data_IF_292832796617
#
_entry.id   IF_292832796617
#
_cell.length_a   1.000
_cell.length_b   1.000
_cell.length_c   1.000
_cell.angle_alpha   90.00
_cell.angle_beta   90.00
_cell.angle_gamma   90.00
#
_symmetry.space_group_name_H-M   'P 1'
#
loop_
_entity.id
_entity.type
_entity.pdbx_description
1 polymer ?
#
# COMPACT_ATOMS: atom_id res chain seq x y z
N UNK A 1 4.73 -26.53 22.40
CA UNK A 1 5.43 -26.74 22.46
C UNK A 1 6.16 -26.60 20.76
N UNK A 2 7.43 -26.53 20.97
CA UNK A 2 8.16 -26.30 19.56
C UNK A 2 8.23 -27.12 18.76
N UNK A 3 7.88 -27.17 17.53
CA UNK A 3 7.80 -27.90 16.18
C UNK A 3 9.04 -28.61 15.89
N UNK A 4 8.68 -30.01 16.00
CA UNK A 4 10.13 -31.00 15.87
C UNK A 4 10.69 -30.67 14.75
N UNK A 5 11.83 -30.33 14.95
CA UNK A 5 13.13 -30.26 14.00
C UNK A 5 12.78 -31.80 12.51
N UNK A 6 12.60 -31.34 11.44
CA UNK A 6 12.71 -32.74 9.99
C UNK A 6 13.85 -31.87 9.12
N UNK A 7 14.67 -32.20 8.88
CA UNK A 7 15.67 -31.97 7.71
C UNK A 7 15.06 -32.12 6.40
N UNK A 8 13.72 -33.00 5.87
CA UNK A 8 13.01 -32.98 4.85
C UNK A 8 12.38 -31.66 5.07
N UNK A 9 12.07 -30.74 5.63
CA UNK A 9 11.61 -29.10 5.66
C UNK A 9 12.80 -28.35 5.42
N UNK A 10 13.65 -28.60 5.37
CA UNK A 10 15.05 -27.76 4.36
C UNK A 10 14.86 -27.37 3.17
N UNK A 11 14.89 -25.57 3.13
CA UNK A 11 14.58 -25.54 1.39
C UNK A 11 16.08 -24.99 1.01
N UNK A 12 16.50 -26.12 0.62
CA UNK A 12 17.81 -26.83 0.00
C UNK A 12 17.80 -27.71 -0.86
N UNK A 13 18.76 -28.13 -2.16
CA UNK A 13 18.17 -29.17 -2.79
C UNK A 13 18.37 -30.09 -2.35
N UNK A 14 17.87 -31.56 -2.59
CA UNK A 14 16.85 -31.49 -3.41
C UNK A 14 15.26 -30.97 -3.02
N UNK A 15 15.19 -30.67 -1.64
CA UNK A 15 13.86 -30.85 -0.98
C UNK A 15 13.41 -29.45 -1.59
N UNK A 16 13.94 -28.21 -2.26
CA UNK A 16 13.26 -27.05 -2.89
C UNK A 16 12.43 -27.31 -3.83
N UNK A 17 12.41 -28.65 -4.67
CA UNK A 17 11.54 -28.64 -5.66
C UNK A 17 10.14 -29.25 -4.96
N UNK A 18 10.38 -29.80 -3.38
CA UNK A 18 9.66 -30.83 -2.90
C UNK A 18 8.44 -29.55 -2.50
N UNK A 19 9.34 -28.07 -1.79
CA UNK A 19 8.53 -27.36 -1.13
C UNK A 19 8.10 -26.81 -2.26
N UNK A 20 7.96 -26.22 -2.90
CA UNK A 20 7.82 -25.76 -4.10
C UNK A 20 6.27 -26.43 -4.47
N UNK A 21 6.41 -27.82 -5.21
CA UNK A 21 5.34 -28.91 -5.61
C UNK A 21 4.41 -28.52 -4.21
N UNK A 22 4.34 -29.10 -3.02
CA UNK A 22 3.78 -29.08 -2.06
C UNK A 22 2.90 -27.94 -2.13
N UNK A 23 4.06 -26.27 -1.90
CA UNK A 23 3.09 -24.85 -1.91
C UNK A 23 1.75 -25.03 -2.68
N UNK A 24 1.96 -25.55 -4.32
CA UNK A 24 1.42 -25.20 -5.36
C UNK A 24 -0.06 -26.00 -5.57
N UNK A 25 0.17 -27.44 -4.64
CA UNK A 25 -0.50 -29.01 -5.17
C UNK A 25 -1.52 -28.79 -3.47
N UNK A 26 -1.26 -28.27 -2.26
CA UNK A 26 -1.72 -28.44 -0.86
C UNK A 26 -1.66 -27.03 -0.56
N UNK A 27 -0.76 -26.26 -0.33
CA UNK A 27 -0.64 -25.11 0.76
C UNK A 27 -1.70 -24.02 0.62
N UNK A 28 -1.34 -23.73 -1.25
CA UNK A 28 -2.01 -22.85 -2.06
C UNK A 28 -3.31 -23.10 -1.44
N UNK A 29 -3.92 -24.16 -2.09
CA UNK A 29 -5.47 -24.86 -2.17
C UNK A 29 -6.23 -24.78 -0.68
N UNK A 30 -5.42 -25.89 0.14
CA UNK A 30 -5.67 -25.14 1.74
C UNK A 30 -6.51 -23.56 2.29
N UNK A 31 -5.16 -22.74 1.98
CA UNK A 31 -5.29 -21.54 2.13
C UNK A 31 -6.54 -20.47 1.92
N UNK A 32 -6.65 -20.84 0.43
CA UNK A 32 -8.48 -20.47 -0.07
C UNK A 32 -9.22 -21.28 0.46
N UNK A 33 -9.03 -22.52 0.83
CA UNK A 33 -10.24 -23.18 1.91
C UNK A 33 -10.29 -22.32 2.85
N UNK A 34 -9.58 -21.80 3.73
CA UNK A 34 -9.75 -21.41 4.95
C UNK A 34 -9.88 -20.08 5.01
N UNK A 35 -9.73 -18.95 3.95
CA UNK A 35 -10.38 -17.89 3.62
C UNK A 35 -11.75 -17.91 3.51
N UNK A 36 -12.57 -18.65 2.37
CA UNK A 36 -13.74 -19.11 2.17
C UNK A 36 -14.58 -19.77 3.75
N UNK A 37 -13.97 -20.47 4.81
CA UNK A 37 -14.29 -21.26 5.52
C UNK A 37 -14.59 -20.64 6.89
N UNK A 38 -13.23 -19.73 6.45
CA UNK A 38 -13.28 -18.51 7.90
C UNK A 38 -14.35 -17.32 7.38
N UNK A 39 -14.84 -17.51 6.48
CA UNK A 39 -15.31 -16.02 5.94
C UNK A 39 -14.61 -14.71 5.86
N UNK A 40 -13.17 -14.88 5.63
CA UNK A 40 -12.28 -13.42 5.66
C UNK A 40 -12.58 -12.52 4.96
N UNK A 41 -13.11 -12.97 3.84
CA UNK A 41 -13.55 -12.03 2.64
C UNK A 41 -14.90 -12.06 2.68
N UNK A 42 -15.54 -10.67 2.38
CA UNK A 42 -16.90 -10.36 2.79
C UNK A 42 -17.59 -10.05 1.29
N UNK A 43 -18.55 -9.99 1.06
CA UNK A 43 -19.67 -9.45 0.26
C UNK A 43 -21.23 -9.51 0.56
N UNK A 44 -21.14 -7.79 0.14
CA UNK A 44 -22.30 -6.91 0.56
C UNK A 44 -22.90 -7.14 -0.79
N UNK A 45 -24.52 -7.36 -0.52
CA UNK A 45 -25.02 -6.99 -1.77
C UNK A 45 -25.51 -5.42 -2.02
N UNK A 46 -26.38 -5.75 -2.89
CA UNK A 46 -26.64 -3.88 -3.32
C UNK A 46 -27.64 -3.55 -4.44
N UNK A 47 -28.51 -2.88 -4.63
CA UNK A 47 -29.67 -2.89 -5.20
C UNK A 47 -28.62 -2.48 -7.20
N UNK A 48 -28.05 -2.18 -7.10
CA UNK A 48 -27.34 -1.91 -8.30
C UNK A 48 -26.54 -3.06 -9.23
N UNK A 49 -27.26 -4.01 -9.25
CA UNK A 49 -26.27 -5.56 -9.62
C UNK A 49 -25.87 -5.50 -10.71
N UNK A 50 -25.76 -4.41 -11.56
CA UNK A 50 -24.97 -4.89 -13.24
C UNK A 50 -23.77 -4.06 -12.85
N UNK A 51 -23.45 -3.35 -12.09
CA UNK A 51 -22.64 -3.07 -11.40
C UNK A 51 -21.44 -3.71 -10.28
N UNK A 52 -20.29 -3.46 -9.87
CA UNK A 52 -19.48 -4.41 -8.82
C UNK A 52 -18.41 -3.64 -8.72
N UNK A 53 -17.84 -3.79 -6.92
CA UNK A 53 -16.99 -3.30 -6.41
C UNK A 53 -15.93 -4.14 -5.71
N UNK A 54 -14.91 -4.45 -6.20
CA UNK A 54 -13.89 -5.54 -5.51
C UNK A 54 -13.10 -4.41 -5.00
N UNK A 55 -12.77 -4.26 -3.33
CA UNK A 55 -12.05 -3.31 -2.78
C UNK A 55 -11.07 -4.44 -1.84
N UNK A 56 -9.45 -3.81 -1.31
CA UNK A 56 -8.81 -3.82 -0.45
C UNK A 56 -9.46 -3.66 0.89
N UNK A 57 -9.43 -4.42 1.73
CA UNK A 57 -9.92 -4.39 3.12
C UNK A 57 -9.90 -3.28 3.76
N UNK A 58 -8.36 -2.48 3.62
CA UNK A 58 -7.85 -0.94 4.00
C UNK A 58 -8.95 -0.09 3.82
N UNK A 59 -9.19 -0.12 2.85
CA UNK A 59 -9.61 0.74 1.70
C UNK A 59 -11.44 1.50 1.59
N UNK A 60 -11.99 0.09 2.74
CA UNK A 60 -13.41 0.13 2.33
C UNK A 60 -14.08 1.26 3.49
N UNK A 61 -13.56 1.35 4.39
CA UNK A 61 -13.90 3.35 5.21
C UNK A 61 -14.17 4.14 4.14
N UNK A 62 -12.98 4.25 3.55
CA UNK A 62 -12.65 5.52 2.52
C UNK A 62 -13.53 5.37 1.27
N UNK A 63 -13.91 4.06 0.63
CA UNK A 63 -14.88 4.09 -0.02
C UNK A 63 -16.27 3.96 0.20
N UNK A 64 -16.87 3.45 1.66
CA UNK A 64 -17.86 4.08 2.11
C UNK A 64 -18.19 5.18 2.22
N UNK A 65 -17.26 5.86 2.41
CA UNK A 65 -17.49 7.84 2.45
C UNK A 65 -17.55 8.37 1.18
N UNK A 66 -16.63 7.45 0.42
CA UNK A 66 -16.98 8.81 -1.28
C UNK A 66 -18.21 7.95 -1.50
N UNK A 67 -19.05 6.59 -1.62
CA UNK A 67 -19.99 6.42 -1.91
C UNK A 67 -21.37 7.01 -1.48
N UNK A 68 -21.10 7.34 0.29
CA UNK A 68 -21.82 8.38 0.75
C UNK A 68 -22.00 10.18 -0.36
N UNK A 69 -20.79 10.36 -0.16
CA UNK A 69 -20.96 11.58 -0.88
C UNK A 69 -21.76 11.44 -2.35
N UNK A 70 -21.61 10.84 -3.34
CA UNK A 70 -21.89 10.32 -4.41
C UNK A 70 -23.01 9.97 -4.28
N UNK A 71 -24.30 10.00 -3.43
CA UNK A 71 -25.50 8.96 -3.26
C UNK A 71 -25.79 8.10 -3.66
N UNK A 72 -24.67 7.12 -3.42
CA UNK A 72 -24.79 5.24 -3.50
C UNK A 72 -24.49 4.88 -2.54
N UNK A 73 -25.34 5.24 -1.43
CA UNK A 73 -25.89 4.64 -0.22
C UNK A 73 -27.19 4.47 -0.55
N UNK A 74 -27.50 3.50 0.86
CA UNK A 74 -29.11 3.68 1.15
C UNK A 74 -29.06 4.58 2.06
N UNK A 75 -30.44 4.17 2.58
CA UNK A 75 -30.88 4.88 4.12
C UNK A 75 -30.51 4.71 5.53
N UNK A 76 -29.78 3.22 5.69
CA UNK A 76 -28.90 2.70 6.45
C UNK A 76 -27.55 3.33 6.54
N UNK A 77 -27.23 3.59 5.00
CA UNK A 77 -25.52 4.07 4.94
C UNK A 77 -24.96 2.52 4.51
N UNK A 78 -25.42 1.34 3.71
CA UNK A 78 -25.26 0.75 2.89
C UNK A 78 -24.81 0.81 1.56
N UNK A 79 -23.99 0.51 0.57
CA UNK A 79 -23.79 0.09 -0.72
C UNK A 79 -24.95 0.10 -1.37
N UNK A 80 -25.33 0.93 -2.53
CA UNK A 80 -26.23 0.39 -3.37
C UNK A 80 -25.60 -0.32 -4.59
N UNK A 81 -24.08 -0.06 -4.66
CA UNK A 81 -23.08 -1.11 -5.18
C UNK A 81 -23.06 -2.67 -4.61
N UNK A 82 -23.16 -3.67 -5.53
CA UNK A 82 -22.32 -4.70 -4.82
C UNK A 82 -20.92 -4.63 -4.40
N UNK A 83 -20.16 -5.08 -3.43
CA UNK A 83 -19.35 -5.16 -3.20
C UNK A 83 -18.25 -6.41 -2.53
N UNK A 84 -17.15 -6.38 -3.32
CA UNK A 84 -16.37 -7.30 -2.53
C UNK A 84 -15.13 -7.09 -2.15
N UNK A 85 -14.92 -7.13 -0.39
CA UNK A 85 -14.09 -6.87 0.32
C UNK A 85 -13.23 -7.70 0.47
N UNK A 86 -11.70 -7.95 -0.29
CA UNK A 86 -10.91 -8.30 0.10
C UNK A 86 -9.71 -8.01 1.54
N UNK A 87 -9.95 -8.70 2.53
CA UNK A 87 -9.08 -8.85 3.49
C UNK A 87 -8.36 -9.60 3.37
N UNK A 88 -8.21 -10.51 2.57
CA UNK A 88 -7.24 -11.58 1.97
C UNK A 88 -6.42 -10.84 0.46
N UNK A 89 -5.99 -10.32 0.11
CA UNK A 89 -5.52 -9.87 -0.91
C UNK A 89 -4.28 -11.36 -1.93
N UNK A 90 -4.08 -12.00 -0.69
CA UNK A 90 -3.42 -13.05 -1.52
C UNK A 90 -2.99 -14.34 -0.59
N UNK A 91 -3.69 -15.54 -1.07
CA UNK A 91 -4.21 -15.83 -2.72
C UNK A 91 -5.35 -15.61 -2.95
N UNK A 92 -5.67 -15.03 -3.68
CA UNK A 92 -7.11 -15.00 -4.38
C UNK A 92 -8.02 -16.02 -4.52
N UNK A 93 -9.16 -15.78 -4.32
CA UNK A 93 -10.23 -17.14 -4.43
C UNK A 93 -10.45 -17.11 -5.89
N UNK A 94 -10.66 -17.64 -6.48
CA UNK A 94 -11.03 -17.80 -8.25
C UNK A 94 -12.62 -17.34 -7.64
N UNK A 95 -13.46 -19.17 -6.94
CA UNK A 95 -14.54 -19.29 -7.10
C UNK A 95 -15.78 -17.78 -6.43
N UNK A 96 -15.08 -16.93 -5.44
CA UNK A 96 -15.42 -16.06 -4.90
C UNK A 96 -15.40 -15.05 -6.10
N UNK A 97 -14.08 -14.46 -6.72
CA UNK A 97 -14.34 -13.23 -7.77
C UNK A 97 -15.59 -13.50 -8.88
N UNK A 98 -15.57 -14.78 -9.77
CA UNK A 98 -15.86 -15.34 -10.78
C UNK A 98 -17.41 -15.33 -9.96
N UNK A 99 -18.12 -15.70 -8.66
CA UNK A 99 -19.00 -15.62 -8.31
C UNK A 99 -20.09 -14.52 -8.42
N UNK A 100 -18.93 -13.64 -7.83
CA UNK A 100 -19.11 -11.60 -7.57
C UNK A 100 -19.60 -11.29 -9.10
N UNK A 101 -18.61 -11.68 -9.93
CA UNK A 101 -18.69 -10.70 -11.44
C UNK A 101 -19.47 -11.43 -12.36
N UNK A 102 -20.40 -12.74 -12.33
CA UNK A 102 -20.98 -13.24 -13.19
C UNK A 102 -22.39 -12.45 -12.88
N UNK A 103 -22.74 -12.25 -14.32
CA UNK A 103 -23.96 -11.02 -14.95
C UNK A 103 -23.83 -9.88 -14.29
N UNK A 104 -22.37 -9.34 -14.12
CA UNK A 104 -22.50 -7.75 -14.38
C UNK A 104 -21.84 -7.45 -15.35
N UNK A 105 -22.04 -6.22 -15.47
CA UNK A 105 -21.93 -5.32 -16.69
C UNK A 105 -20.48 -4.93 -16.88
N UNK A 106 -20.15 -4.37 -15.14
CA UNK A 106 -19.16 -3.71 -15.26
C UNK A 106 -18.52 -4.25 -13.75
N UNK A 107 -17.34 -4.05 -13.57
CA UNK A 107 -16.71 -4.30 -12.07
C UNK A 107 -15.54 -3.37 -11.83
N UNK A 108 -15.23 -2.46 -11.12
CA UNK A 108 -14.34 -1.70 -10.48
C UNK A 108 -13.29 -2.04 -9.59
N UNK A 109 -12.10 -2.43 -9.86
CA UNK A 109 -11.06 -2.97 -8.68
C UNK A 109 -10.61 -1.91 -8.24
N UNK A 110 -10.92 -1.80 -6.89
CA UNK A 110 -9.98 -0.55 -5.75
C UNK A 110 -8.80 -1.21 -6.00
N UNK A 111 -7.70 -1.02 -5.82
CA UNK A 111 -6.47 -1.64 -5.63
C UNK A 111 -5.21 -0.79 -5.44
N UNK A 112 -4.83 -0.07 -4.15
CA UNK A 112 -3.52 1.41 -4.42
C UNK A 112 -2.35 0.61 -4.09
N UNK A 113 -1.94 1.27 -4.89
CA UNK A 113 0.06 0.66 -5.39
C UNK A 113 -0.25 0.53 -6.61
N UNK A 114 1.15 -0.07 -6.98
CA UNK A 114 1.84 -0.91 -8.34
C UNK A 114 2.69 -1.53 -8.36
N UNK A 115 2.19 -2.79 -9.06
CA UNK A 115 1.67 -2.89 -9.98
C UNK A 115 0.32 -3.34 -9.72
N UNK A 116 -0.32 -3.50 -10.48
CA UNK A 116 -2.30 -3.72 -10.63
C UNK A 116 -2.75 -5.16 -10.50
N UNK A 117 -1.42 -6.25 -9.77
CA UNK A 117 -1.41 -7.63 -9.31
C UNK A 117 -2.89 -8.23 -9.42
N UNK A 118 -4.35 -7.07 -8.73
CA UNK A 118 -4.82 -7.64 -7.80
C UNK A 118 -6.30 -7.90 -9.41
N UNK A 119 -5.97 -6.59 -9.80
CA UNK A 119 -6.57 -6.35 -11.06
C UNK A 119 -6.31 -7.24 -12.51
N UNK A 120 -4.70 -7.28 -12.74
CA UNK A 120 -4.32 -8.79 -13.72
C UNK A 120 -4.94 -10.11 -13.46
N UNK A 121 -4.66 -10.58 -11.58
CA UNK A 121 -5.31 -11.54 -11.71
C UNK A 121 -6.50 -11.77 -11.99
N UNK A 122 -7.47 -10.80 -11.51
CA UNK A 122 -8.96 -10.96 -11.65
C UNK A 122 -9.14 -10.80 -13.39
N UNK A 123 -8.46 -10.37 -14.16
CA UNK A 123 -8.74 -10.16 -15.54
C UNK A 123 -8.61 -11.67 -15.91
N UNK A 124 -7.27 -12.00 -15.40
CA UNK A 124 -6.95 -13.42 -15.93
C UNK A 124 -8.16 -14.64 -15.41
N UNK A 125 -8.51 -14.43 -14.29
CA UNK A 125 -9.64 -15.50 -13.71
C UNK A 125 -11.13 -15.28 -15.09
N UNK A 126 -11.29 -14.26 -15.38
CA UNK A 126 -12.54 -13.46 -15.91
C UNK A 126 -12.74 -14.51 -18.17
N UNK A 127 -11.19 -13.86 -18.28
CA UNK A 127 -11.14 -14.22 -19.52
C UNK A 127 -11.28 -16.32 -19.72
N UNK A 128 -10.45 -16.48 -18.48
CA UNK A 128 -10.45 -18.04 -18.50
C UNK A 128 -11.58 -18.61 -18.61
N UNK A 129 -12.44 -18.19 -17.73
CA UNK A 129 -13.94 -18.75 -17.76
C UNK A 129 -14.84 -18.08 -19.01
N UNK A 130 -14.61 -17.34 -18.99
CA UNK A 130 -15.47 -16.52 -20.83
C UNK A 130 -16.07 -15.89 -20.69
N UNK A 131 -15.94 -14.71 -19.48
CA UNK A 131 -16.89 -14.19 -18.46
C UNK A 131 -16.96 -12.71 -18.92
N UNK A 132 -18.16 -11.71 -19.68
CA UNK A 132 -18.16 -10.91 -20.37
C UNK A 132 -18.35 -9.55 -19.51
N UNK A 133 -17.04 -8.91 -18.38
CA UNK A 133 -17.67 -8.07 -17.86
C UNK A 133 -16.50 -7.11 -18.04
N UNK A 134 -16.80 -5.72 -18.19
CA UNK A 134 -16.15 -5.11 -18.22
C UNK A 134 -15.44 -4.49 -16.79
N UNK A 135 -14.05 -4.73 -17.26
CA UNK A 135 -13.18 -5.11 -15.81
C UNK A 135 -12.64 -3.29 -15.72
N UNK A 136 -12.14 -2.79 -14.71
CA UNK A 136 -11.78 -1.33 -14.39
C UNK A 136 -11.01 -1.45 -13.26
N UNK A 137 -10.12 -0.13 -12.86
CA UNK A 137 -9.16 -0.05 -11.72
C UNK A 137 -7.91 0.81 -12.43
N UNK A 138 -6.99 0.56 -12.74
CA UNK A 138 -6.23 2.06 -13.26
C UNK A 138 -6.31 2.64 -14.37
N UNK A 139 -7.35 2.75 -15.26
CA UNK A 139 -8.71 3.31 -16.10
C UNK A 139 -9.06 4.23 -15.36
N UNK A 140 -9.64 4.01 -14.36
CA UNK A 140 -10.57 5.19 -13.46
C UNK A 140 -9.83 5.92 -12.10
N UNK A 141 -8.86 4.81 -11.82
CA UNK A 141 -7.78 5.66 -10.28
C UNK A 141 -6.11 5.48 -10.99
N UNK A 142 -5.66 6.46 -10.40
CA UNK A 142 -4.35 6.83 -10.44
C UNK A 142 -3.92 5.63 -10.13
N UNK A 143 -2.49 5.73 -11.02
CA UNK A 143 -1.13 4.68 -11.02
C UNK A 143 -0.67 4.15 -9.09
N UNK A 144 -0.09 5.28 -8.91
CA UNK A 144 0.36 5.73 -7.58
C UNK A 144 -0.30 6.48 -6.86
N UNK A 145 0.08 6.51 -5.54
CA UNK A 145 -0.50 7.36 -4.63
C UNK A 145 -1.37 6.96 -3.86
N UNK A 146 -1.58 7.93 -2.42
CA UNK A 146 -2.38 7.15 -1.66
C UNK A 146 -3.89 7.32 -1.90
N UNK A 147 -4.60 6.32 -1.68
CA UNK A 147 -6.01 6.69 -2.06
C UNK A 147 -6.92 6.74 -1.19
N UNK A 148 -6.93 8.26 -1.11
CA UNK A 148 -7.64 9.19 -0.09
C UNK A 148 -9.04 9.16 -1.14
N UNK A 149 -10.10 10.16 0.29
CA UNK A 149 -11.57 9.74 -0.44
C UNK A 149 -11.70 10.90 -1.81
N UNK A 150 -10.55 12.22 -2.28
CA UNK A 150 -10.89 12.52 -3.22
C UNK A 150 -10.59 11.74 -4.85
N UNK A 151 -9.50 10.91 -4.24
CA UNK A 151 -9.09 10.12 -5.37
C UNK A 151 -10.04 8.75 -5.78
N UNK A 152 -10.71 8.12 -4.64
CA UNK A 152 -12.04 7.05 -4.54
C UNK A 152 -13.09 8.19 -5.42
N UNK A 153 -13.62 9.44 -4.59
CA UNK A 153 -14.70 9.57 -5.31
C UNK A 153 -14.73 9.77 -7.05
N UNK A 154 -13.34 10.74 -7.72
CA UNK A 154 -13.02 10.80 -8.53
C UNK A 154 -13.15 9.53 -9.50
N UNK A 155 -12.63 8.36 -9.09
CA UNK A 155 -12.44 7.14 -9.62
C UNK A 155 -13.81 6.62 -10.16
N UNK A 156 -14.54 6.64 -8.67
CA UNK A 156 -15.89 6.04 -8.89
C UNK A 156 -16.80 6.81 -9.14
N UNK A 157 -17.06 8.15 -9.61
CA UNK A 157 -17.56 8.89 -10.52
C UNK A 157 -17.30 8.62 -12.16
N UNK A 158 -16.25 8.70 -12.40
CA UNK A 158 -16.08 8.37 -13.80
C UNK A 158 -16.68 7.10 -14.10
N UNK A 159 -16.25 6.10 -13.27
CA UNK A 159 -16.93 4.71 -13.79
C UNK A 159 -18.40 4.42 -13.79
N UNK A 160 -19.02 4.70 -12.55
CA UNK A 160 -20.51 4.97 -12.68
C UNK A 160 -21.15 5.68 -13.89
N UNK A 161 -20.54 7.17 -14.40
CA UNK A 161 -20.96 8.21 -15.62
C UNK A 161 -20.87 7.12 -16.60
N UNK A 162 -19.75 6.15 -16.50
CA UNK A 162 -19.45 5.76 -17.86
C UNK A 162 -20.81 4.85 -18.45
N UNK A 163 -21.25 3.36 -17.20
CA UNK A 163 -21.60 2.66 -17.47
C UNK A 163 -23.17 2.85 -16.92
N UNK A 164 -23.63 3.90 -15.48
CA UNK A 164 -25.22 3.94 -15.37
C UNK A 164 -25.39 5.83 -15.60
N UNK A 165 -25.25 6.31 -16.30
CA UNK A 165 -24.94 8.02 -16.76
C UNK A 165 -26.02 7.97 -15.93
N UNK A 166 -25.80 9.30 -15.34
CA UNK A 166 -27.22 9.57 -13.81
C UNK A 166 -27.47 9.11 -12.67
N UNK A 167 -26.73 8.22 -12.29
CA UNK A 167 -26.87 7.97 -11.16
C UNK A 167 -26.32 8.36 -9.88
N UNK A 168 -25.13 9.45 -9.93
CA UNK A 168 -24.50 9.90 -9.60
C UNK A 168 -25.12 11.55 -8.98
N UNK A 169 -25.71 11.21 -7.88
CA UNK A 169 -26.17 12.76 -7.29
C UNK A 169 -25.56 13.96 -7.33
N UNK A 170 -26.18 14.73 -7.72
CA UNK A 170 -25.62 16.46 -8.39
C UNK A 170 -25.06 16.98 -6.93
N UNK A 171 -25.35 16.72 -5.92
CA UNK A 171 -24.35 16.36 -4.52
C UNK A 171 -23.26 16.20 -4.54
N UNK A 172 -22.46 15.52 -5.22
CA UNK A 172 -21.22 15.12 -5.31
C UNK A 172 -20.34 16.50 -5.93
N UNK A 173 -21.15 17.06 -6.39
CA UNK A 173 -20.25 18.45 -7.01
C UNK A 173 -20.06 19.30 -5.38
N UNK A 174 -21.07 18.94 -4.64
CA UNK A 174 -20.98 19.59 -3.47
C UNK A 174 -19.55 19.58 -2.93
N UNK A 175 -18.92 18.14 -2.95
CA UNK A 175 -17.56 17.84 -2.38
C UNK A 175 -16.30 18.53 -2.72
N UNK A 176 -16.60 18.19 -4.24
CA UNK A 176 -15.16 18.63 -4.84
C UNK A 176 -15.18 20.12 -5.42
N UNK A 177 -16.43 20.92 -5.90
CA UNK A 177 -16.00 22.19 -6.14
C UNK A 177 -15.51 23.06 -5.06
N UNK A 178 -15.96 22.60 -3.95
CA UNK A 178 -15.69 23.77 -2.44
C UNK A 178 -13.79 23.76 -2.45
N UNK A 179 -13.46 22.44 -2.85
CA UNK A 179 -11.97 21.97 -2.48
C UNK A 179 -11.29 22.42 -3.52
N UNK A 180 -11.83 22.31 -5.07
CA UNK A 180 -11.21 23.38 -6.20
C UNK A 180 -10.88 24.50 -5.87
N UNK A 181 -12.01 25.31 -5.17
CA UNK A 181 -12.44 26.71 -5.04
C UNK A 181 -11.49 26.92 -3.87
N UNK A 182 -11.30 26.27 -2.94
CA UNK A 182 -10.24 27.17 -1.82
C UNK A 182 -8.86 26.53 -2.54
N UNK A 183 -8.59 25.46 -3.14
CA UNK A 183 -7.09 25.59 -3.93
C UNK A 183 -7.17 26.85 -4.96
N UNK A 184 -7.59 26.81 -5.93
CA UNK A 184 -7.60 28.39 -6.67
C UNK A 184 -7.55 29.61 -5.78
N UNK A 185 -8.64 29.71 -4.88
CA UNK A 185 -8.02 30.66 -4.05
C UNK A 185 -6.91 30.77 -2.80
N UNK A 186 -6.10 29.65 -3.02
CA UNK A 186 -5.42 29.70 -1.89
C UNK A 186 -3.73 29.83 -2.97
N UNK A 187 -4.26 29.43 -4.30
CA UNK A 187 -3.07 29.89 -5.56
C UNK A 187 -3.24 31.32 -5.89
N UNK A 188 -4.66 31.73 -5.75
CA UNK A 188 -4.42 33.39 -5.68
C UNK A 188 -3.86 34.33 -4.77
N UNK A 189 -4.12 34.28 -3.83
CA UNK A 189 -3.51 34.59 -2.37
C UNK A 189 -2.04 34.24 -2.88
N UNK A 190 -1.44 33.14 -2.65
CA UNK A 190 0.15 32.78 -2.18
C UNK A 190 1.03 33.17 -3.09
N UNK A 191 0.36 33.53 -4.37
CA UNK A 191 1.44 34.30 -5.44
C UNK A 191 2.48 33.18 -5.88
N UNK A 192 2.94 32.12 -5.07
CA UNK A 192 3.74 30.90 -5.58
C UNK A 192 3.13 29.90 -4.34
N UNK A 193 3.50 28.61 -5.22
CA UNK A 193 2.76 27.02 -4.77
C UNK A 193 3.52 27.15 -3.14
N UNK A 194 2.86 26.79 -2.30
CA UNK A 194 3.35 26.08 -0.81
C UNK A 194 4.42 25.27 -0.90
N UNK A 195 5.80 25.52 -0.77
CA UNK A 195 6.76 24.72 -0.69
C UNK A 195 5.93 23.39 0.28
N UNK A 196 6.98 22.22 -0.73
CA UNK A 196 6.60 20.74 -0.08
C UNK A 196 7.09 21.07 1.50
N UNK A 197 6.08 20.63 2.70
CA UNK A 197 6.89 20.23 3.34
C UNK A 197 7.99 18.33 3.83
N UNK A 198 8.89 18.32 3.91
CA UNK A 198 9.39 17.23 3.71
C UNK A 198 9.03 16.70 4.88
N UNK A 199 9.19 15.26 4.96
CA UNK A 199 9.36 14.41 6.72
C UNK A 199 10.46 15.07 7.14
N UNK A 200 10.46 15.28 8.35
CA UNK A 200 11.34 15.59 9.75
C UNK A 200 11.11 15.29 10.80
N UNK A 201 11.99 15.69 11.74
CA UNK A 201 11.59 15.34 12.72
C UNK A 201 10.89 15.65 13.98
N UNK A 202 10.14 15.41 14.85
CA UNK A 202 9.24 15.91 15.52
C UNK A 202 9.69 17.35 16.24
N UNK A 203 8.62 17.60 16.51
CA UNK A 203 9.33 19.28 17.41
C UNK A 203 9.82 18.10 18.64
N UNK A 204 10.95 19.03 19.75
CA UNK A 204 11.69 18.26 20.63
C UNK A 204 11.51 16.91 20.54
N UNK A 205 12.35 16.32 19.80
CA UNK A 205 12.90 15.31 18.81
C UNK A 205 14.22 15.06 19.60
N UNK A 206 14.47 13.43 20.69
CA UNK A 206 15.93 13.66 21.35
C UNK A 206 16.92 13.21 20.47
N UNK A 207 16.89 12.93 18.84
CA UNK A 207 17.55 12.37 18.38
C UNK A 207 18.11 13.73 17.47
N UNK A 208 17.39 15.11 17.83
CA UNK A 208 18.11 16.40 16.99
C UNK A 208 19.32 16.64 17.41
N UNK A 209 19.56 16.70 18.86
CA UNK A 209 21.16 16.82 19.25
C UNK A 209 22.19 16.13 18.80
N UNK A 210 21.53 14.67 18.96
CA UNK A 210 22.84 14.09 18.36
C UNK A 210 23.10 14.64 16.95
N UNK A 211 22.89 14.25 15.79
CA UNK A 211 22.70 14.84 14.46
C UNK A 211 23.79 16.23 14.59
N UNK A 212 22.87 17.41 15.17
CA UNK A 212 23.40 18.44 15.33
C UNK A 212 25.29 18.34 15.67
N UNK A 213 25.45 17.31 17.01
CA UNK A 213 26.32 17.11 17.68
C UNK A 213 27.83 16.28 16.26
N UNK A 214 27.38 15.50 15.46
CA UNK A 214 27.47 14.78 14.59
C UNK A 214 28.29 15.88 13.43
N UNK A 215 26.98 17.62 13.03
CA UNK A 215 27.42 18.02 12.38
C UNK A 215 28.84 19.18 12.78
N UNK A 216 28.76 19.29 13.87
CA UNK A 216 30.55 19.69 14.77
C UNK A 216 31.15 19.09 14.66
N UNK A 217 31.32 17.38 14.84
CA UNK A 217 32.41 16.49 14.58
C UNK A 217 32.57 17.04 13.22
N UNK A 218 31.57 16.43 12.51
CA UNK A 218 31.87 16.92 10.71
C UNK A 218 32.81 18.15 10.23
N UNK A 219 32.77 18.92 10.83
CA UNK A 219 33.40 20.35 10.88
C UNK A 219 34.82 20.04 11.47
N UNK A 220 34.96 19.20 11.99
CA UNK A 220 36.67 19.45 13.17
C UNK A 220 37.09 18.07 12.49
N UNK A 221 36.68 17.12 11.85
CA UNK A 221 37.16 15.92 11.36
C UNK A 221 37.16 15.98 9.82
N UNK A 222 36.11 16.48 9.02
CA UNK A 222 35.84 16.41 8.09
C UNK A 222 34.99 15.66 7.27
N UNK A 223 34.54 15.18 6.25
CA UNK A 223 33.35 14.20 6.00
C UNK A 223 33.76 12.97 6.39
N UNK A 224 32.84 12.08 6.80
CA UNK A 224 32.88 10.63 6.92
C UNK A 224 31.28 10.17 6.56
N UNK A 225 31.78 8.76 6.33
CA UNK A 225 30.30 7.93 5.75
C UNK A 225 29.49 7.59 7.13
N UNK A 226 28.12 7.77 7.01
CA UNK A 226 27.18 7.32 7.70
C UNK A 226 25.91 6.16 7.07
N UNK A 227 26.37 5.12 7.49
CA UNK A 227 25.12 3.99 7.23
C UNK A 227 24.36 4.14 8.52
N UNK A 228 23.00 4.14 7.94
CA UNK A 228 21.82 4.25 8.38
C UNK A 228 20.76 2.84 8.27
N UNK A 229 19.49 2.40 9.36
CA UNK A 229 18.68 1.74 8.42
C UNK A 229 17.29 2.66 8.80
N UNK A 230 16.08 2.02 8.83
CA UNK A 230 14.76 2.25 8.83
C UNK A 230 14.09 3.18 9.93
N UNK A 231 14.18 4.45 10.10
CA UNK A 231 13.92 4.73 11.23
C UNK A 231 13.53 6.01 11.28
N UNK A 232 13.04 6.68 12.10
CA UNK A 232 12.73 8.37 12.39
C UNK A 232 14.40 8.90 11.74
N UNK A 233 15.63 7.85 12.82
CA UNK A 233 17.32 8.91 12.22
C UNK A 233 17.19 9.04 10.58
N UNK A 234 16.42 8.81 9.79
CA UNK A 234 16.52 8.37 8.74
C UNK A 234 15.64 9.82 7.99
N UNK A 235 15.91 10.74 8.92
CA UNK A 235 15.09 11.86 8.56
C UNK A 235 15.93 12.91 8.34
N UNK A 236 17.07 12.07 9.65
CA UNK A 236 18.65 13.21 8.66
C UNK A 236 18.74 13.14 7.87
N UNK A 237 18.61 12.49 6.85
CA UNK A 237 18.97 12.36 5.46
C UNK A 237 18.86 13.94 4.73
N UNK A 238 17.82 14.53 5.25
CA UNK A 238 17.46 16.28 4.90
C UNK A 238 17.77 17.11 5.23
N UNK A 239 17.95 18.57 4.65
CA UNK A 239 18.61 19.77 5.87
C UNK A 239 18.28 19.59 7.16
N UNK A 240 18.77 20.54 7.72
CA UNK A 240 20.51 20.69 7.35
C UNK A 240 21.34 19.62 8.08
N UNK A 241 20.60 18.26 8.29
CA UNK A 241 21.83 17.13 8.63
C UNK A 241 22.76 16.98 7.67
N UNK A 242 21.57 16.32 6.38
CA UNK A 242 22.26 15.64 5.25
C UNK A 242 22.99 14.65 5.68
N UNK A 243 22.70 13.71 6.48
CA UNK A 243 23.11 12.25 6.71
C UNK A 243 22.59 11.15 6.55
N UNK A 244 23.01 9.96 6.68
CA UNK A 244 22.41 8.58 6.09
C UNK A 244 22.81 8.51 4.43
N UNK A 245 24.04 8.42 3.79
CA UNK A 245 24.69 8.25 2.90
C UNK A 245 24.39 6.93 2.25
N UNK A 246 24.32 6.21 3.02
CA UNK A 246 23.52 4.59 2.56
C UNK A 246 22.32 4.24 3.69
N UNK A 247 20.92 3.81 3.09
CA UNK A 247 19.91 3.50 4.25
C UNK A 247 19.49 2.24 3.05
N UNK A 248 20.09 1.21 3.75
CA UNK A 248 19.89 -0.21 2.35
C UNK A 248 18.56 -1.45 2.75
N UNK A 249 18.22 -1.02 4.47
CA UNK A 249 16.96 -1.67 4.87
C UNK A 249 17.07 -1.84 6.51
N UNK A 250 15.87 -2.55 7.17
CA UNK A 250 15.74 -2.36 8.60
C UNK A 250 16.63 -2.66 9.07
N UNK A 251 17.27 -2.40 10.51
CA UNK A 251 18.54 -3.24 11.03
C UNK A 251 19.82 -3.33 10.07
N UNK A 252 19.80 -3.07 9.40
CA UNK A 252 21.03 -3.13 7.75
C UNK A 252 22.10 -2.33 8.51
N UNK A 253 22.08 -1.22 9.10
CA UNK A 253 23.01 -0.07 8.83
C UNK A 253 24.99 -0.76 9.65
N UNK A 254 24.49 -1.67 10.10
CA UNK A 254 25.97 -1.92 10.81
C UNK A 254 26.64 -2.67 9.40
N UNK A 255 25.97 -3.90 9.13
CA UNK A 255 26.60 -4.36 7.79
C UNK A 255 26.53 -3.67 6.54
N UNK A 256 25.96 -2.86 6.13
CA UNK A 256 26.32 -1.41 5.24
C UNK A 256 27.85 -0.43 6.07
N UNK A 257 28.20 -0.44 6.90
CA UNK A 257 28.95 0.36 7.49
C UNK A 257 30.30 -0.72 7.50
N UNK A 258 30.41 -1.72 7.71
CA UNK A 258 31.28 -2.79 7.12
C UNK A 258 31.29 -2.65 5.79
N UNK A 259 30.52 -2.73 5.02
CA UNK A 259 31.28 -3.12 3.60
C UNK A 259 31.39 -1.95 2.62
N UNK A 260 31.09 -0.42 3.27
CA UNK A 260 31.95 0.82 2.75
C UNK A 260 33.10 1.08 3.81
N UNK A 261 33.70 0.48 4.93
CA UNK A 261 34.76 0.72 5.43
C UNK A 261 36.47 0.73 4.77
N UNK A 262 36.23 -0.38 3.70
CA UNK A 262 37.12 -0.35 2.91
C UNK A 262 37.29 0.96 1.58
N UNK A 263 35.79 1.17 1.57
CA UNK A 263 36.34 2.25 0.56
C UNK A 263 36.41 3.76 1.58
N UNK A 264 35.89 3.78 2.80
CA UNK A 264 35.95 5.01 3.43
C UNK A 264 37.30 5.68 3.96
N UNK A 265 37.71 6.35 3.92
CA UNK A 265 39.05 7.28 4.38
C UNK A 265 39.32 7.55 5.88
N UNK A 266 37.79 7.14 6.31
CA UNK A 266 37.72 7.35 7.68
C UNK A 266 36.61 6.63 8.15
N UNK A 267 36.57 5.95 9.38
CA UNK A 267 35.67 5.23 10.21
C UNK A 267 34.13 5.38 9.62
N UNK A 268 33.60 4.92 9.09
CA UNK A 268 32.47 4.91 9.22
C UNK A 268 31.26 4.62 10.50
N UNK A 269 30.35 5.41 10.60
CA UNK A 269 29.38 5.72 11.99
C UNK A 269 27.99 4.32 10.99
N UNK A 270 27.64 4.00 12.08
CA UNK A 270 26.31 3.53 11.43
C UNK A 270 25.49 3.36 12.87
N UNK A 271 24.05 3.71 12.22
CA UNK A 271 22.87 4.70 13.11
C UNK A 271 22.10 3.65 12.55
N UNK A 272 21.10 3.03 14.08
CA UNK A 272 20.10 2.60 14.15
C UNK A 272 19.24 1.85 15.03
N UNK A 273 18.13 2.04 14.62
CA UNK A 273 16.93 1.96 15.72
C UNK A 273 17.26 0.62 16.73
N UNK A 274 16.52 1.13 18.01
CA UNK A 274 16.24 -0.06 18.87
C UNK A 274 15.48 -1.17 18.49
N UNK A 275 14.31 -1.57 17.38
CA UNK A 275 14.06 -2.18 17.10
C UNK A 275 14.24 -2.61 16.24
N UNK A 276 15.34 -1.99 15.11
CA UNK A 276 16.39 -2.71 13.75
C UNK A 276 17.42 -3.24 14.60
N UNK A 277 17.94 -3.16 15.43
CA UNK A 277 19.25 -3.55 16.33
C UNK A 277 17.92 -4.81 16.73
N UNK A 278 17.18 -5.29 17.08
CA UNK A 278 16.55 -6.46 18.03
C UNK A 278 16.39 -7.41 16.77
N UNK A 279 15.51 -6.58 15.28
CA UNK A 279 15.08 -7.42 14.51
C UNK A 279 15.96 -7.86 13.49
N UNK A 280 17.13 -7.22 13.30
CA UNK A 280 17.96 -7.96 12.45
C UNK A 280 19.90 -7.35 12.43
N UNK A 281 19.90 -6.42 13.91
CA UNK A 281 20.84 -5.66 13.59
C UNK A 281 21.81 -6.66 14.80
N UNK A 282 21.50 -6.98 15.45
CA UNK A 282 22.18 -8.24 16.45
C UNK A 282 23.29 -9.22 14.92
N UNK A 283 22.27 -9.87 13.86
CA UNK A 283 23.01 -10.63 13.20
C UNK A 283 23.56 -9.93 12.23
N UNK A 284 23.58 -8.59 11.78
CA UNK A 284 24.18 -7.69 10.90
C UNK A 284 25.26 -7.03 11.58
N UNK A 285 25.58 -7.37 13.00
CA UNK A 285 26.59 -6.42 13.62
C UNK A 285 27.63 -7.91 14.34
#
# INVERSE_FOLDING_TARGET
EPPAFSYARLAHPPSTFQHEKLKYEARLPAARRFIVDAGLNEQWDGELNHLGLVVQGGLYNTLMRALGELGLTDAAGQSRIPLLVLNVVYPLVPEQIEGFCAGKQAVLVLEEGQPEFIEQEIATHLQRRGLAVALHGKDCLPMGGEYNAEVLLRGLRQFVERHDAGRVAPQAEGYLQPLADARAQAQAVLAQPVPPRPPNFCTGCPERPVFAALKLVEREIGRFHISADIGCHSFATFEPFSFGHSILGYGMSLASSAGVKNFSVRRPVAIMGDGGFWHNGLLSG
#
